data_IF_299253251695
#
_entry.id   IF_299253251695
#
_cell.length_a   1.000
_cell.length_b   1.000
_cell.length_c   1.000
_cell.angle_alpha   90.00
_cell.angle_beta   90.00
_cell.angle_gamma   90.00
#
_symmetry.space_group_name_H-M   'P 1'
#
loop_
_entity.id
_entity.type
_entity.pdbx_description
1 polymer ?
#
# COMPACT_ATOMS: atom_id res chain seq x y z
N UNK A 1 30.89 -20.41 -21.69
CA UNK A 1 31.06 -21.21 -20.48
C UNK A 1 31.83 -20.21 -19.58
N UNK A 2 31.63 -20.23 -17.99
CA UNK A 2 32.31 -20.06 -16.68
C UNK A 2 33.61 -19.84 -16.56
N UNK A 3 34.64 -19.93 -16.54
CA UNK A 3 35.84 -20.06 -16.28
C UNK A 3 35.94 -20.07 -14.77
N UNK A 4 36.00 -21.03 -13.95
CA UNK A 4 36.50 -21.43 -12.83
C UNK A 4 38.02 -21.15 -11.83
N UNK A 5 38.72 -21.07 -13.11
CA UNK A 5 40.17 -20.71 -12.52
C UNK A 5 40.85 -20.13 -11.78
N UNK A 6 41.71 -19.91 -10.99
CA UNK A 6 42.07 -18.57 -10.63
C UNK A 6 42.57 -17.93 -11.75
N UNK A 7 42.44 -16.58 -11.60
CA UNK A 7 43.37 -15.16 -12.73
C UNK A 7 44.41 -15.21 -12.49
N UNK A 8 45.20 -15.35 -13.10
CA UNK A 8 46.68 -14.97 -13.20
C UNK A 8 46.53 -13.18 -12.75
N UNK A 9 47.91 -12.69 -12.73
CA UNK A 9 48.61 -11.55 -12.06
C UNK A 9 48.23 -10.71 -13.37
N UNK A 10 48.34 -10.68 -14.79
CA UNK A 10 47.78 -10.03 -15.58
C UNK A 10 46.56 -9.94 -15.66
N UNK A 11 45.73 -11.08 -15.77
CA UNK A 11 44.04 -11.23 -15.44
C UNK A 11 43.27 -10.24 -14.31
N UNK A 12 43.96 -10.59 -13.25
CA UNK A 12 43.56 -9.62 -12.06
C UNK A 12 43.99 -7.88 -12.32
N UNK A 13 44.77 -7.42 -13.00
CA UNK A 13 45.24 -6.23 -13.16
C UNK A 13 44.07 -5.65 -14.25
N UNK A 14 43.85 -6.59 -15.41
CA UNK A 14 42.81 -6.14 -16.15
C UNK A 14 41.23 -5.92 -15.70
N UNK A 15 41.08 -6.82 -14.21
CA UNK A 15 39.74 -6.93 -13.71
C UNK A 15 39.70 -5.44 -12.90
N UNK A 16 40.64 -4.70 -11.96
CA UNK A 16 41.02 -4.02 -11.90
C UNK A 16 40.89 -2.83 -12.56
N UNK A 17 41.27 -2.50 -14.20
CA UNK A 17 41.44 -1.67 -14.80
C UNK A 17 39.69 -1.39 -15.18
N UNK A 18 39.40 -2.69 -15.32
CA UNK A 18 37.53 -2.68 -16.04
C UNK A 18 37.09 -2.30 -14.89
N UNK A 19 37.23 -2.30 -13.65
CA UNK A 19 36.18 -1.81 -12.85
C UNK A 19 36.47 -0.23 -12.27
N UNK A 20 37.80 0.32 -12.20
CA UNK A 20 37.73 1.55 -12.61
C UNK A 20 36.95 2.30 -13.25
N UNK A 21 37.03 1.82 -15.25
CA UNK A 21 36.26 2.11 -15.51
C UNK A 21 34.80 1.80 -15.89
N UNK A 22 34.20 0.28 -15.35
CA UNK A 22 32.86 0.53 -15.56
C UNK A 22 32.29 0.61 -14.16
N UNK A 23 32.79 0.31 -13.43
CA UNK A 23 32.30 0.28 -12.02
C UNK A 23 31.47 -0.88 -11.86
N UNK A 24 30.69 -2.13 -12.47
CA UNK A 24 30.26 -3.06 -12.44
C UNK A 24 30.78 -4.29 -12.39
N UNK A 25 30.76 -5.04 -11.30
CA UNK A 25 31.34 -6.76 -11.43
C UNK A 25 30.93 -7.50 -12.18
N UNK A 26 29.38 -7.08 -12.71
CA UNK A 26 28.78 -8.23 -13.81
C UNK A 26 28.94 -8.15 -15.45
N UNK A 27 29.45 -7.21 -15.24
CA UNK A 27 29.89 -6.55 -16.33
C UNK A 27 31.34 -6.74 -16.81
N UNK A 28 32.23 -7.01 -15.72
CA UNK A 28 33.44 -7.75 -15.89
C UNK A 28 33.37 -9.17 -16.32
N UNK A 29 32.50 -9.33 -14.69
CA UNK A 29 32.66 -11.13 -15.21
C UNK A 29 31.56 -11.91 -16.33
N UNK A 30 31.18 -11.08 -17.33
CA UNK A 30 30.12 -11.26 -18.73
C UNK A 30 31.74 -11.36 -19.36
N UNK A 31 31.88 -10.05 -19.41
CA UNK A 31 33.46 -9.80 -20.46
C UNK A 31 34.51 -10.88 -20.47
N UNK A 32 35.46 -10.89 -19.10
CA UNK A 32 36.39 -11.89 -18.87
C UNK A 32 35.82 -13.37 -18.83
N UNK A 33 34.43 -13.71 -18.93
CA UNK A 33 33.66 -15.03 -18.47
C UNK A 33 34.13 -15.47 -17.07
N UNK A 34 34.62 -14.77 -15.87
CA UNK A 34 34.67 -15.51 -15.12
C UNK A 34 33.20 -14.68 -13.91
N UNK A 35 33.25 -16.23 -12.90
CA UNK A 35 32.58 -16.17 -11.85
C UNK A 35 32.35 -14.74 -10.87
N UNK A 36 31.79 -13.94 -11.09
CA UNK A 36 31.60 -12.64 -10.27
C UNK A 36 32.03 -12.73 -8.76
N UNK A 37 32.34 -13.77 -8.08
CA UNK A 37 32.95 -14.21 -6.67
C UNK A 37 34.34 -14.19 -6.86
N UNK A 38 34.62 -14.36 -7.44
CA UNK A 38 36.11 -14.18 -8.17
C UNK A 38 36.64 -13.27 -8.11
N UNK A 39 36.14 -12.27 -8.76
CA UNK A 39 36.34 -11.12 -9.41
C UNK A 39 36.11 -10.01 -7.92
N UNK A 40 35.19 -10.52 -7.49
CA UNK A 40 34.70 -9.60 -5.82
C UNK A 40 36.06 -9.69 -4.93
N UNK A 41 36.50 -10.98 -4.74
CA UNK A 41 37.81 -11.25 -4.12
C UNK A 41 38.82 -10.44 -4.53
N UNK A 42 38.87 -10.66 -5.90
CA UNK A 42 40.46 -10.25 -6.56
C UNK A 42 39.94 -8.26 -6.27
N UNK A 43 38.89 -7.80 -5.89
CA UNK A 43 38.85 -6.18 -6.01
C UNK A 43 39.32 -5.82 -4.61
N UNK A 44 38.71 -6.45 -3.57
CA UNK A 44 38.54 -6.93 -2.41
C UNK A 44 40.27 -7.23 -1.98
N UNK A 45 41.01 -8.01 -2.41
CA UNK A 45 42.63 -7.69 -2.48
C UNK A 45 42.90 -7.34 -2.41
N UNK A 46 42.67 -6.45 -3.67
CA UNK A 46 43.41 -5.20 -4.19
C UNK A 46 42.65 -3.36 -3.33
N UNK A 47 42.29 -3.67 -2.49
CA UNK A 47 41.44 -2.57 -1.59
C UNK A 47 40.74 -1.83 -2.09
N UNK A 48 40.01 -2.45 -3.10
CA UNK A 48 38.74 -1.64 -3.78
C UNK A 48 37.78 -2.08 -3.08
N UNK A 49 36.84 -0.95 -2.33
CA UNK A 49 35.69 -0.66 -1.34
C UNK A 49 34.48 -1.18 -2.21
N UNK A 50 33.63 -2.44 -2.52
CA UNK A 50 32.56 -2.94 -2.86
C UNK A 50 31.64 -2.24 -2.09
N UNK A 51 30.17 -1.58 -3.39
CA UNK A 51 29.31 -1.09 -2.76
C UNK A 51 28.31 -1.74 -1.48
N UNK A 52 28.76 -2.98 -1.02
CA UNK A 52 28.21 -4.00 -0.49
C UNK A 52 28.77 -3.73 1.07
N UNK A 53 30.64 -3.53 0.61
CA UNK A 53 30.95 -2.95 2.03
C UNK A 53 30.89 -1.81 2.29
N UNK A 54 30.76 -1.07 1.59
CA UNK A 54 30.00 0.69 1.92
C UNK A 54 28.80 0.58 2.60
N UNK A 55 28.06 0.00 2.59
CA UNK A 55 26.80 -0.13 3.33
C UNK A 55 27.02 -0.94 4.57
N UNK A 56 27.62 -1.67 5.01
CA UNK A 56 27.98 -2.34 6.42
C UNK A 56 28.72 -1.44 7.11
N UNK A 57 29.96 -0.63 6.07
CA UNK A 57 30.70 0.39 7.32
C UNK A 57 29.69 1.78 7.63
N UNK A 58 29.07 2.02 6.42
CA UNK A 58 27.89 2.93 6.93
C UNK A 58 26.69 2.50 8.09
N UNK A 59 26.30 1.17 7.91
CA UNK A 59 25.41 0.81 8.98
C UNK A 59 25.90 0.83 10.33
N UNK A 60 27.25 0.31 10.51
CA UNK A 60 28.10 0.24 11.87
C UNK A 60 28.19 1.63 12.19
N UNK A 61 28.59 2.74 11.30
CA UNK A 61 28.89 3.40 11.91
C UNK A 61 27.53 4.52 12.54
N UNK A 62 26.07 4.17 11.69
CA UNK A 62 24.62 4.93 11.86
C UNK A 62 24.13 3.89 13.49
N UNK A 63 24.88 2.71 13.72
CA UNK A 63 24.53 1.77 14.66
C UNK A 63 25.11 2.84 15.96
N UNK A 64 26.72 3.05 15.35
CA UNK A 64 27.52 3.08 16.95
C UNK A 64 27.00 4.71 17.14
N UNK A 65 26.53 5.72 16.32
CA UNK A 65 26.26 7.20 16.60
C UNK A 65 25.11 7.06 17.03
N UNK A 66 24.25 6.02 17.40
CA UNK A 66 22.92 5.95 17.76
C UNK A 66 22.71 6.02 19.10
N UNK A 67 23.64 4.52 19.23
CA UNK A 67 24.40 3.85 20.79
C UNK A 67 24.71 5.14 21.29
N UNK A 68 25.52 6.35 20.79
CA UNK A 68 25.86 7.68 21.32
C UNK A 68 24.82 8.26 21.82
N UNK A 69 23.52 7.94 21.61
CA UNK A 69 22.48 9.05 21.89
C UNK A 69 21.95 10.15 20.99
N UNK A 70 22.71 9.92 19.72
CA UNK A 70 22.45 10.96 18.89
C UNK A 70 21.24 10.52 17.92
N UNK A 71 19.90 11.26 17.68
CA UNK A 71 19.28 10.77 16.96
C UNK A 71 19.44 11.03 15.60
N UNK A 72 18.49 9.85 15.21
CA UNK A 72 18.64 9.95 13.49
C UNK A 72 18.26 11.01 12.42
N UNK A 73 18.10 12.12 12.66
CA UNK A 73 18.31 13.50 12.42
C UNK A 73 19.47 14.15 12.04
N UNK A 74 20.44 13.96 13.49
CA UNK A 74 21.67 14.47 14.26
C UNK A 74 22.91 13.83 12.92
N UNK A 75 22.36 12.36 13.14
CA UNK A 75 23.27 11.32 12.53
C UNK A 75 23.30 11.72 10.42
N UNK A 76 21.70 11.46 10.45
CA UNK A 76 21.69 12.34 8.89
C UNK A 76 22.28 13.04 8.58
N UNK A 77 22.51 14.52 9.15
CA UNK A 77 23.04 15.78 8.80
C UNK A 77 24.52 15.27 9.31
N UNK A 78 24.90 15.14 10.32
CA UNK A 78 26.60 14.61 10.65
C UNK A 78 27.25 13.62 9.34
N UNK A 79 26.01 12.66 8.94
CA UNK A 79 26.80 11.71 7.70
C UNK A 79 26.78 12.78 6.04
N UNK A 80 25.70 13.49 5.87
CA UNK A 80 25.52 14.17 4.93
C UNK A 80 24.66 13.36 3.99
N UNK A 81 23.88 12.48 4.88
CA UNK A 81 22.41 11.17 4.01
C UNK A 81 21.20 11.25 4.17
N UNK A 82 20.82 10.86 3.73
CA UNK A 82 19.29 11.04 3.96
C UNK A 82 18.63 10.41 5.32
N UNK A 83 17.56 10.59 5.62
CA UNK A 83 16.93 10.83 7.05
C UNK A 83 16.54 9.40 6.54
N UNK A 84 16.04 8.75 5.59
CA UNK A 84 15.15 7.62 5.20
C UNK A 84 16.44 6.63 5.40
N UNK A 85 17.46 6.61 4.63
CA UNK A 85 18.62 5.54 4.70
C UNK A 85 19.09 5.60 6.49
N UNK A 86 19.14 6.69 7.37
CA UNK A 86 19.66 6.29 8.60
C UNK A 86 18.55 5.72 9.00
N UNK A 87 17.45 5.24 9.49
CA UNK A 87 16.10 4.86 9.82
C UNK A 87 16.03 3.25 9.25
N UNK A 88 16.02 3.42 7.99
CA UNK A 88 16.95 2.03 7.08
C UNK A 88 17.63 0.97 8.05
N UNK A 89 18.71 1.57 8.16
CA UNK A 89 20.06 0.42 8.62
C UNK A 89 19.99 0.86 10.32
N UNK A 90 19.10 1.49 10.61
CA UNK A 90 18.75 1.66 11.95
C UNK A 90 17.76 0.06 12.45
N UNK A 91 16.66 0.41 11.69
CA UNK A 91 15.32 -0.78 11.37
C UNK A 91 16.44 -2.58 10.83
N UNK A 92 17.20 -2.11 10.39
CA UNK A 92 17.76 -3.85 9.98
C UNK A 92 18.54 -3.90 11.47
N UNK A 93 19.19 -2.80 11.96
CA UNK A 93 20.01 -3.21 12.93
C UNK A 93 18.99 -3.43 14.03
N UNK A 94 17.87 -3.77 14.28
CA UNK A 94 16.90 -3.73 15.04
C UNK A 94 16.70 -2.79 16.14
N UNK A 95 16.69 -1.22 15.81
CA UNK A 95 16.36 -0.14 16.50
C UNK A 95 14.86 0.15 15.99
N UNK A 96 13.75 -0.32 16.23
CA UNK A 96 12.87 0.08 16.07
C UNK A 96 12.64 2.02 16.64
N UNK A 97 12.19 2.95 15.78
CA UNK A 97 12.08 3.77 16.76
C UNK A 97 10.99 3.66 17.46
N UNK A 98 10.66 3.33 18.46
CA UNK A 98 9.54 2.84 19.48
C UNK A 98 8.63 4.12 19.54
N UNK A 99 9.27 5.37 19.84
CA UNK A 99 8.36 6.28 20.06
C UNK A 99 7.76 7.07 18.54
N UNK A 100 8.48 7.19 17.36
CA UNK A 100 7.60 7.13 16.24
C UNK A 100 6.28 6.11 15.45
N UNK A 101 6.37 4.64 16.25
CA UNK A 101 5.38 3.94 15.94
C UNK A 101 4.49 3.74 16.85
N UNK A 102 4.84 3.98 18.16
CA UNK A 102 3.55 4.60 19.10
C UNK A 102 2.99 5.16 19.06
N UNK A 103 3.61 6.52 18.24
CA UNK A 103 2.74 7.64 18.02
C UNK A 103 2.22 7.40 17.00
N UNK A 104 2.28 6.83 15.85
CA UNK A 104 1.74 6.62 14.86
C UNK A 104 0.48 5.24 15.09
N UNK A 105 0.78 4.13 15.71
CA UNK A 105 0.04 3.29 16.00
C UNK A 105 -1.27 3.87 17.24
N UNK A 106 -0.79 4.82 18.41
CA UNK A 106 -2.06 5.63 18.81
C UNK A 106 -2.94 6.54 17.77
N UNK A 107 -1.89 7.32 17.41
CA UNK A 107 -2.84 8.16 15.96
C UNK A 107 -3.69 7.63 15.22
N UNK A 108 -3.42 6.14 14.50
CA UNK A 108 -4.20 5.15 14.06
C UNK A 108 -5.37 4.75 14.83
N UNK A 109 -5.07 4.48 16.03
CA UNK A 109 -6.23 3.91 17.24
C UNK A 109 -6.70 5.17 16.79
N UNK A 110 -6.98 6.23 17.25
CA UNK A 110 -7.94 7.43 17.71
C UNK A 110 -8.08 7.89 16.67
N UNK A 111 -7.81 7.55 15.34
CA UNK A 111 -8.87 7.85 13.62
C UNK A 111 -9.63 6.99 13.75
N UNK A 112 -9.46 5.40 13.80
CA UNK A 112 -10.46 4.19 13.84
C UNK A 112 -11.48 4.08 14.55
N UNK A 113 -11.25 4.85 16.09
CA UNK A 113 -12.36 5.32 17.14
C UNK A 113 -12.99 6.39 16.79
N UNK A 114 -12.32 7.03 15.77
CA UNK A 114 -12.93 8.80 15.75
C UNK A 114 -14.00 7.94 14.43
N UNK A 115 -13.75 7.48 13.46
CA UNK A 115 -14.02 6.58 12.43
C UNK A 115 -15.58 5.85 12.51
N UNK A 116 -15.42 5.41 13.77
CA UNK A 116 -16.27 4.42 14.11
C UNK A 116 -17.91 5.17 14.79
N UNK A 117 -17.16 6.39 15.44
CA UNK A 117 -18.21 7.35 15.92
C UNK A 117 -18.86 8.09 15.34
N UNK A 118 -18.35 8.47 13.94
CA UNK A 118 -18.77 9.02 12.59
C UNK A 118 -19.82 8.25 11.88
N UNK A 119 -19.77 6.70 11.78
CA UNK A 119 -20.68 6.02 11.43
C UNK A 119 -21.57 5.86 12.11
N UNK A 120 -21.42 5.36 13.52
CA UNK A 120 -22.26 5.54 14.50
C UNK A 120 -23.42 6.88 14.74
N UNK A 121 -22.73 7.74 14.71
CA UNK A 121 -23.57 9.22 15.25
C UNK A 121 -24.37 9.77 13.68
N UNK A 122 -23.77 9.59 12.24
CA UNK A 122 -24.16 10.28 11.65
C UNK A 122 -24.33 9.11 9.97
N UNK A 123 -24.14 7.58 10.46
CA UNK A 123 -24.80 6.71 9.44
C UNK A 123 -23.71 6.68 8.39
N UNK A 124 -24.42 5.39 7.36
CA UNK A 124 -23.27 5.74 6.38
C UNK A 124 -23.06 6.70 5.64
N UNK A 125 -21.82 6.97 5.27
CA UNK A 125 -21.12 7.78 4.52
C UNK A 125 -20.02 7.04 3.13
N UNK A 126 -19.75 8.10 2.54
CA UNK A 126 -18.61 8.05 1.17
C UNK A 126 -17.66 7.71 1.65
N UNK A 127 -16.79 7.20 1.40
CA UNK A 127 -14.68 6.95 1.67
C UNK A 127 -14.64 8.32 1.43
N UNK A 128 -14.45 9.01 0.48
CA UNK A 128 -14.00 10.31 0.10
C UNK A 128 -14.22 11.29 0.98
N UNK A 129 -16.10 11.46 1.69
CA UNK A 129 -16.33 11.89 3.16
C UNK A 129 -15.41 11.59 4.30
N UNK A 130 -15.49 10.34 4.28
CA UNK A 130 -14.22 10.09 5.66
C UNK A 130 -13.08 10.69 5.40
N UNK A 131 -12.24 10.38 4.32
CA UNK A 131 -10.98 11.11 3.59
C UNK A 131 -11.02 12.86 4.02
N UNK A 132 -12.07 13.02 3.89
CA UNK A 132 -11.69 15.03 3.84
C UNK A 132 -12.25 15.20 5.86
N UNK A 133 -12.97 13.89 6.26
CA UNK A 133 -13.67 14.46 7.73
C UNK A 133 -11.99 14.19 8.60
N UNK A 134 -11.64 12.80 8.55
CA UNK A 134 -10.34 12.37 9.13
C UNK A 134 -9.04 13.00 8.70
N UNK A 135 -8.71 13.24 7.09
CA UNK A 135 -7.76 14.30 6.81
C UNK A 135 -6.85 13.27 6.83
N UNK A 136 -7.46 11.89 6.05
CA UNK A 136 -6.34 10.29 5.70
C UNK A 136 -6.20 10.03 4.75
N UNK A 137 -5.41 9.13 4.23
CA UNK A 137 -5.41 8.73 2.82
C UNK A 137 -6.83 7.83 2.62
N UNK A 138 -6.96 7.75 1.54
CA UNK A 138 -8.07 5.86 0.74
C UNK A 138 -7.24 5.50 1.48
N UNK A 139 -5.87 4.48 1.21
CA UNK A 139 -5.39 3.45 1.72
C UNK A 139 -5.28 3.48 3.60
N UNK A 140 -5.69 4.61 3.79
CA UNK A 140 -5.88 4.30 5.42
C UNK A 140 -6.85 4.14 5.67
N UNK A 141 -7.88 4.48 5.01
CA UNK A 141 -9.41 4.31 5.19
C UNK A 141 -10.04 2.48 5.32
N UNK A 142 -9.18 2.47 4.05
CA UNK A 142 -9.57 0.74 3.30
C UNK A 142 -9.06 -0.11 4.79
N UNK A 143 -7.83 0.35 5.51
CA UNK A 143 -7.17 -0.61 6.29
C UNK A 143 -7.84 -0.78 7.28
N UNK A 144 -8.49 0.83 7.76
CA UNK A 144 -9.07 0.93 9.01
C UNK A 144 -10.40 -0.03 8.80
N UNK A 145 -11.09 0.04 7.74
CA UNK A 145 -12.17 -0.89 7.61
C UNK A 145 -11.65 -2.22 7.52
N UNK A 146 -10.58 -2.78 6.70
CA UNK A 146 -10.41 -3.83 7.30
C UNK A 146 -10.03 -4.24 8.61
N UNK A 147 -9.56 -3.48 9.38
CA UNK A 147 -8.98 -3.56 10.86
C UNK A 147 -10.14 -3.77 11.59
N UNK A 148 -11.30 -2.72 11.44
CA UNK A 148 -12.48 -2.89 12.18
C UNK A 148 -13.36 -3.67 12.37
N UNK A 149 -12.80 -5.39 11.97
CA UNK A 149 -13.54 -6.44 11.70
C UNK A 149 -14.32 -6.63 10.58
N UNK A 150 -14.26 -7.30 9.34
CA UNK A 150 -15.36 -7.38 8.26
C UNK A 150 -16.44 -7.90 8.41
N UNK A 151 -17.03 -8.06 10.03
CA UNK A 151 -18.32 -8.66 10.45
C UNK A 151 -18.85 -7.64 11.00
N UNK A 152 -18.15 -6.33 10.88
CA UNK A 152 -19.12 -5.27 11.57
C UNK A 152 -19.00 -3.49 10.55
N UNK A 153 -18.64 -3.88 9.40
CA UNK A 153 -18.88 -3.03 8.37
C UNK A 153 -19.27 -3.46 6.54
N UNK A 154 -20.09 -2.83 6.60
CA UNK A 154 -20.57 -3.04 4.83
C UNK A 154 -19.97 -2.19 4.19
N UNK A 155 -18.78 -2.53 3.48
CA UNK A 155 -18.16 -1.73 1.93
C UNK A 155 -18.75 -2.11 0.85
N UNK A 156 -19.39 -0.94 0.40
CA UNK A 156 -19.78 -1.62 -1.20
C UNK A 156 -19.16 -1.88 -2.63
N UNK A 157 -17.41 -1.85 -2.61
CA UNK A 157 -16.71 -2.05 -3.40
C UNK A 157 -15.83 -3.24 -3.41
N UNK A 158 -16.50 -3.97 -3.13
CA UNK A 158 -15.63 -5.56 -3.62
C UNK A 158 -15.83 -5.69 -5.47
N UNK A 159 -15.38 -4.89 -5.83
CA UNK A 159 -14.98 -4.98 -7.60
C UNK A 159 -14.61 -6.89 -7.24
N UNK A 160 -15.40 -7.58 -7.99
CA UNK A 160 -15.13 -8.72 -7.63
C UNK A 160 -13.28 -8.69 -8.53
N UNK A 161 -12.83 -10.02 -7.80
CA UNK A 161 -11.37 -10.50 -8.18
C UNK A 161 -11.31 -11.06 -9.75
N UNK A 162 -10.39 -10.06 -10.25
CA UNK A 162 -10.90 -10.30 -12.01
C UNK A 162 -12.19 -9.40 -12.75
N UNK A 163 -11.93 -8.69 -13.34
CA UNK A 163 -13.01 -8.34 -14.70
C UNK A 163 -14.37 -9.02 -14.48
N UNK A 164 -15.34 -8.83 -13.83
CA UNK A 164 -16.72 -10.12 -14.16
C UNK A 164 -16.49 -10.03 -15.52
N UNK A 165 -17.04 -10.81 -16.25
CA UNK A 165 -17.50 -11.47 -17.78
C UNK A 165 -18.87 -10.72 -18.13
N UNK A 166 -19.55 -10.38 -16.91
CA UNK A 166 -20.67 -8.98 -16.75
C UNK A 166 -19.98 -7.40 -16.90
N UNK A 167 -18.48 -7.31 -16.80
CA UNK A 167 -18.55 -5.90 -16.90
C UNK A 167 -19.00 -5.11 -18.66
N UNK A 168 -19.18 -5.99 -19.63
CA UNK A 168 -19.72 -5.44 -21.01
C UNK A 168 -21.28 -5.25 -20.99
N UNK A 169 -22.27 -6.08 -19.96
CA UNK A 169 -23.42 -5.56 -19.77
C UNK A 169 -23.82 -4.82 -18.96
N UNK A 170 -23.26 -4.12 -17.96
CA UNK A 170 -23.44 -2.71 -17.31
C UNK A 170 -23.64 -1.76 -18.48
N UNK A 171 -24.83 -1.06 -18.39
CA UNK A 171 -24.88 0.12 -19.12
C UNK A 171 -23.98 1.24 -18.35
N UNK A 172 -23.26 2.30 -18.93
CA UNK A 172 -22.70 3.13 -18.19
C UNK A 172 -23.51 3.84 -17.51
N UNK A 173 -24.74 3.86 -17.13
CA UNK A 173 -25.50 4.38 -16.24
C UNK A 173 -24.86 3.61 -15.24
N UNK A 174 -25.56 2.76 -15.01
CA UNK A 174 -25.05 2.07 -13.29
C UNK A 174 -23.47 1.45 -13.22
N UNK A 175 -23.39 1.85 -14.47
CA UNK A 175 -21.29 1.69 -13.51
C UNK A 175 -20.92 3.14 -12.81
N UNK A 176 -21.61 3.70 -12.91
CA UNK A 176 -21.13 5.07 -12.11
C UNK A 176 -22.05 4.58 -10.66
N UNK A 177 -22.29 3.86 -10.16
CA UNK A 177 -22.84 3.67 -8.90
C UNK A 177 -21.43 2.75 -8.06
N UNK A 178 -20.64 2.19 -8.88
CA UNK A 178 -19.61 1.70 -8.32
C UNK A 178 -18.27 2.59 -7.99
N UNK A 179 -18.41 4.04 -8.54
CA UNK A 179 -17.85 5.32 -7.97
C UNK A 179 -17.90 5.29 -6.46
N UNK A 180 -19.19 5.27 -5.89
CA UNK A 180 -19.47 5.17 -4.60
C UNK A 180 -19.24 4.72 -3.85
N UNK A 181 -18.25 4.70 -2.92
CA UNK A 181 -17.78 3.97 -2.15
C UNK A 181 -18.06 4.05 -0.79
N UNK A 182 -19.19 3.09 -0.67
CA UNK A 182 -20.28 3.26 0.61
C UNK A 182 -19.18 3.11 1.90
N UNK A 183 -19.38 3.36 3.12
CA UNK A 183 -18.80 2.81 4.16
C UNK A 183 -20.62 2.71 5.30
N UNK A 184 -20.35 1.77 5.75
CA UNK A 184 -21.80 1.78 6.87
C UNK A 184 -21.42 0.49 8.12
N UNK A 185 -21.33 0.90 9.45
CA UNK A 185 -22.15 -0.05 9.97
C UNK A 185 -22.51 -1.33 9.60
N UNK A 186 -22.96 -2.43 9.82
CA UNK A 186 -23.18 -3.77 9.98
C UNK A 186 -24.93 -3.37 10.53
N UNK A 187 -25.97 -3.99 9.60
CA UNK A 187 -27.32 -3.67 9.78
C UNK A 187 -27.74 -2.20 10.42
N UNK A 188 -26.97 -1.36 9.70
CA UNK A 188 -27.32 -0.18 10.06
C UNK A 188 -28.59 0.32 9.24
N UNK A 189 -29.74 0.87 9.67
CA UNK A 189 -30.95 1.03 9.11
C UNK A 189 -31.07 1.77 8.35
N UNK A 190 -30.12 2.69 8.25
CA UNK A 190 -29.85 3.80 7.61
C UNK A 190 -29.60 4.20 6.03
N UNK A 191 -28.70 2.57 6.12
CA UNK A 191 -27.63 2.10 4.91
C UNK A 191 -28.86 2.05 3.72
N UNK A 192 -30.13 1.67 3.61
CA UNK A 192 -30.83 1.59 2.46
C UNK A 192 -31.13 2.73 1.90
N UNK A 193 -31.89 3.53 3.23
CA UNK A 193 -32.19 5.20 2.73
C UNK A 193 -30.78 5.61 1.66
N UNK A 194 -29.79 5.49 2.60
CA UNK A 194 -28.84 6.45 2.16
C UNK A 194 -28.65 5.86 0.81
N UNK A 195 -28.37 4.60 0.75
CA UNK A 195 -28.02 3.83 -1.27
C UNK A 195 -29.64 4.49 -1.83
N UNK A 196 -29.88 4.49 -1.63
CA UNK A 196 -31.66 4.61 -2.38
C UNK A 196 -31.70 6.44 -3.16
N UNK A 197 -30.80 6.97 -2.19
CA UNK A 197 -30.73 8.27 -2.12
C UNK A 197 -29.28 8.59 -3.14
N UNK A 198 -28.31 8.13 -3.15
CA UNK A 198 -27.29 7.85 -3.72
C UNK A 198 -27.88 7.83 -5.42
N UNK A 199 -29.00 6.61 -5.34
CA UNK A 199 -29.32 6.21 -6.74
C UNK A 199 -30.43 7.09 -7.49
N UNK A 200 -31.31 8.01 -6.55
CA UNK A 200 -32.44 8.69 -7.10
C UNK A 200 -31.45 10.18 -7.24
N UNK A 201 -30.42 10.60 -6.82
CA UNK A 201 -29.74 12.05 -6.97
C UNK A 201 -28.80 12.17 -8.19
N UNK A 202 -28.43 10.90 -8.18
CA UNK A 202 -27.44 10.71 -9.59
C UNK A 202 -28.06 10.25 -10.67
N UNK A 203 -29.36 10.11 -10.80
CA UNK A 203 -30.31 10.02 -11.98
C UNK A 203 -29.65 8.12 -12.18
N UNK A 204 -29.77 6.95 -11.64
CA UNK A 204 -29.46 6.22 -11.61
C UNK A 204 -30.80 4.46 -11.23
N UNK A 205 -31.66 5.15 -10.87
CA UNK A 205 -33.14 4.53 -11.54
C UNK A 205 -33.27 3.80 -12.33
N UNK A 206 -33.47 1.99 -12.06
CA UNK A 206 -33.70 1.12 -13.04
C UNK A 206 -34.57 1.64 -14.03
N UNK A 207 -34.27 1.75 -15.62
CA UNK A 207 -35.92 2.44 -16.41
C UNK A 207 -36.83 0.70 -16.62
N UNK A 208 -36.01 -0.27 -16.81
CA UNK A 208 -36.31 -1.66 -16.79
C UNK A 208 -35.74 -2.72 -16.38
N UNK A 209 -36.50 -4.04 -16.66
CA UNK A 209 -36.29 -4.89 -15.75
C UNK A 209 -34.57 -5.56 -15.94
N UNK A 210 -34.20 -5.42 -16.76
CA UNK A 210 -32.62 -5.58 -17.18
C UNK A 210 -31.69 -4.91 -15.94
N UNK A 211 -32.54 -3.52 -15.90
CA UNK A 211 -31.58 -2.67 -15.22
C UNK A 211 -31.58 -2.69 -14.21
N UNK A 212 -32.68 -3.52 -13.18
CA UNK A 212 -33.49 -3.70 -12.13
C UNK A 212 -32.51 -4.90 -11.63
N UNK A 213 -32.66 -5.91 -12.68
CA UNK A 213 -31.86 -6.89 -12.47
C UNK A 213 -30.43 -6.98 -12.26
N UNK A 214 -29.54 -6.15 -13.18
CA UNK A 214 -28.40 -5.38 -12.73
C UNK A 214 -27.97 -4.95 -11.40
N UNK A 215 -28.91 -3.85 -10.95
CA UNK A 215 -28.36 -3.18 -9.94
C UNK A 215 -28.79 -4.13 -8.40
N UNK A 216 -29.80 -5.27 -8.56
CA UNK A 216 -29.88 -6.38 -7.56
C UNK A 216 -28.73 -6.83 -7.16
N UNK A 217 -28.55 -7.66 -8.66
CA UNK A 217 -26.75 -7.96 -8.64
C UNK A 217 -25.76 -7.45 -8.12
N UNK A 218 -25.58 -6.05 -8.17
CA UNK A 218 -24.60 -4.57 -7.97
C UNK A 218 -24.61 -4.80 -6.13
N UNK A 219 -26.01 -4.42 -5.74
CA UNK A 219 -25.92 -4.59 -4.15
C UNK A 219 -25.62 -6.11 -3.46
N UNK A 220 -26.21 -7.28 -4.09
CA UNK A 220 -25.96 -7.95 -3.18
C UNK A 220 -24.67 -8.44 -3.75
N UNK A 221 -23.73 -8.04 -4.33
CA UNK A 221 -22.18 -8.46 -4.21
C UNK A 221 -21.54 -7.15 -3.02
N UNK A 222 -22.54 -6.04 -2.83
CA UNK A 222 -22.08 -5.51 -1.69
C UNK A 222 -22.52 -6.31 0.07
N UNK A 223 -23.05 -7.38 -0.15
CA UNK A 223 -22.97 -8.30 0.76
C UNK A 223 -24.49 -8.24 1.38
N UNK A 224 -25.48 -7.43 0.76
CA UNK A 224 -26.83 -7.25 0.91
C UNK A 224 -27.77 -8.47 1.05
N UNK A 225 -28.68 -8.28 1.95
CA UNK A 225 -29.85 -9.72 1.86
C UNK A 225 -30.68 -9.26 0.64
N UNK A 226 -31.91 -10.22 0.37
CA UNK A 226 -32.66 -9.89 -0.50
C UNK A 226 -33.49 -8.75 0.26
N UNK A 227 -34.33 -9.09 1.58
CA UNK A 227 -35.22 -8.28 2.13
C UNK A 227 -34.71 -6.82 2.26
N UNK A 228 -32.34 -6.65 2.57
CA UNK A 228 -32.19 -4.80 2.52
C UNK A 228 -32.49 -4.42 0.98
N UNK A 229 -32.51 -5.28 0.13
CA UNK A 229 -32.12 -4.87 -1.49
C UNK A 229 -33.70 -4.18 -2.00
N UNK A 230 -34.75 -5.05 -1.41
CA UNK A 230 -36.47 -5.08 -1.15
C UNK A 230 -36.30 -3.67 -0.92
N UNK A 231 -35.69 -3.50 0.50
CA UNK A 231 -36.03 -2.02 1.41
C UNK A 231 -35.54 -0.85 0.45
N UNK A 232 -34.00 -1.02 -0.27
CA UNK A 232 -33.58 -0.14 -0.81
C UNK A 232 -34.90 0.22 -1.95
N UNK A 233 -35.16 -0.75 -3.03
CA UNK A 233 -36.11 -0.56 -3.90
C UNK A 233 -37.22 0.52 -3.16
N UNK A 234 -38.06 -0.18 -2.20
CA UNK A 234 -39.12 0.56 -1.14
C UNK A 234 -38.83 2.31 -1.50
N UNK A 235 -37.49 2.52 -0.74
CA UNK A 235 -36.87 4.01 -0.97
C UNK A 235 -36.84 4.43 -1.60
N UNK A 236 -36.36 4.07 -3.14
CA UNK A 236 -36.26 4.81 -4.20
C UNK A 236 -37.88 4.85 -4.93
N UNK A 237 -38.58 3.91 -4.79
CA UNK A 237 -40.25 4.42 -5.21
C UNK A 237 -40.63 5.06 -4.46
N UNK A 238 -40.42 5.92 -3.15
CA UNK A 238 -40.71 6.77 -2.19
C UNK A 238 -40.00 8.32 -2.62
N UNK A 239 -39.03 8.10 -2.88
CA UNK A 239 -38.07 9.20 -3.53
C UNK A 239 -38.60 10.07 -4.89
N UNK A 240 -39.44 8.83 -6.05
CA UNK A 240 -39.61 9.23 -7.19
C UNK A 240 -40.50 10.34 -6.91
#
# INVERSE_FOLDING_TARGET
MIISRKPGPEEERLIIEMYKKYGKVIVIAKTLHHDPKIIRRILVKHGIKLPSQRSKELREKIVSLYKQGLSGKQISKMLGINYQTVLYHLHKAGFKSERIFVKNKLMAKKRKQLMKELLESKGPMLVTDLIRILNISYSSIISYIRDIDAEKIVFTNKTPRGRPKYYKYYKDKLRRLWRYHIVSLKHDPRLYEFIAKIIVENNLVPEDRYERSILTRMLRHTGLTEEEVSRIYMHIETMK
#
